data_IF_529149323438
#
_entry.id   IF_529149323438
#
_cell.length_a   1.000
_cell.length_b   1.000
_cell.length_c   1.000
_cell.angle_alpha   90.00
_cell.angle_beta   90.00
_cell.angle_gamma   90.00
#
_symmetry.space_group_name_H-M   'P 1'
#
loop_
_entity.id
_entity.type
_entity.pdbx_description
1 polymer ?
#
# COMPACT_ATOMS: atom_id res chain seq x y z
N UNK A 1 -4.02 -6.05 -18.47
CA UNK A 1 -5.78 -5.42 -17.88
C UNK A 1 -6.23 -4.03 -18.90
N UNK A 2 -7.65 -4.16 -18.46
CA UNK A 2 -7.97 -3.23 -19.17
C UNK A 2 -6.78 -1.44 -18.89
N UNK A 3 -7.00 -0.51 -19.92
CA UNK A 3 -6.16 0.89 -19.74
C UNK A 3 -7.11 1.67 -18.28
N UNK A 4 -6.02 2.02 -17.29
CA UNK A 4 -6.51 2.69 -16.02
C UNK A 4 -7.50 1.56 -15.05
N UNK A 5 -7.62 0.58 -15.41
CA UNK A 5 -7.32 -0.59 -14.24
C UNK A 5 -7.19 -0.25 -12.79
N UNK A 6 -8.06 0.28 -11.89
CA UNK A 6 -7.68 -0.23 -10.60
C UNK A 6 -7.63 -1.32 -9.71
N UNK A 7 -6.13 -1.38 -9.02
CA UNK A 7 -5.41 -2.88 -8.41
C UNK A 7 -5.45 -2.55 -6.99
N UNK A 8 -6.42 -3.44 -6.33
CA UNK A 8 -6.07 -3.52 -4.50
C UNK A 8 -5.28 -5.03 -4.66
N UNK A 9 -3.94 -5.14 -4.19
CA UNK A 9 -3.40 -5.87 -3.44
C UNK A 9 -3.33 -6.02 -1.94
N UNK A 10 -3.78 -7.37 -2.05
CA UNK A 10 -3.57 -8.02 -0.46
C UNK A 10 -2.28 -8.87 -0.67
N UNK A 11 -1.57 -8.18 0.42
CA UNK A 11 -0.33 -9.15 0.76
C UNK A 11 0.25 -8.71 1.70
N UNK A 12 0.73 -9.46 3.19
CA UNK A 12 1.50 -9.19 4.13
C UNK A 12 2.76 -8.59 4.09
N UNK A 13 3.10 -8.48 2.85
CA UNK A 13 4.81 -7.68 2.87
C UNK A 13 5.59 -8.50 3.44
N UNK A 14 5.93 -9.51 3.89
CA UNK A 14 6.56 -10.55 4.21
C UNK A 14 8.25 -9.89 3.46
N UNK A 15 7.54 -10.20 1.77
CA UNK A 15 9.23 -10.09 0.86
C UNK A 15 8.82 -8.80 0.14
N UNK A 16 9.64 -8.78 -0.38
CA UNK A 16 10.02 -7.82 -1.74
C UNK A 16 8.82 -8.06 -2.78
N UNK A 17 8.24 -8.96 -3.33
CA UNK A 17 7.74 -9.54 -4.05
C UNK A 17 6.57 -9.04 -4.61
N UNK A 18 6.06 -8.86 -3.61
CA UNK A 18 4.86 -7.86 -3.31
C UNK A 18 5.15 -6.49 -3.68
N UNK A 19 6.13 -5.69 -3.20
CA UNK A 19 6.27 -4.51 -3.23
C UNK A 19 6.67 -4.15 -4.66
N UNK A 20 7.54 -5.43 -5.30
CA UNK A 20 7.69 -5.25 -6.52
C UNK A 20 6.89 -5.21 -7.62
N UNK A 21 5.71 -6.09 -7.60
CA UNK A 21 4.53 -6.48 -8.22
C UNK A 21 3.91 -4.76 -8.05
N UNK A 22 3.75 -4.25 -7.00
CA UNK A 22 3.58 -3.03 -6.73
C UNK A 22 3.71 -2.12 -7.59
N UNK A 23 5.20 -1.89 -7.63
CA UNK A 23 5.45 -0.69 -8.40
C UNK A 23 5.65 -0.72 -9.79
N UNK A 24 5.60 -2.59 -10.30
CA UNK A 24 5.27 -2.48 -11.89
C UNK A 24 3.77 -2.17 -12.35
N UNK A 25 3.05 -2.40 -11.80
CA UNK A 25 1.85 -1.93 -12.33
C UNK A 25 1.15 -0.74 -11.68
N UNK A 26 1.85 0.00 -10.81
CA UNK A 26 1.64 1.78 -11.08
C UNK A 26 2.75 2.19 -12.45
N UNK A 27 3.81 1.72 -12.69
CA UNK A 27 4.87 1.79 -13.95
C UNK A 27 4.28 1.50 -15.27
N UNK A 28 2.83 0.71 -15.31
CA UNK A 28 1.89 0.27 -16.24
C UNK A 28 1.03 1.24 -16.03
N UNK A 29 0.71 2.41 -15.68
CA UNK A 29 -0.75 3.17 -15.53
C UNK A 29 -1.60 2.85 -14.80
N UNK A 30 -1.52 1.63 -13.45
CA UNK A 30 -2.59 1.42 -13.06
C UNK A 30 -2.55 1.77 -11.58
N UNK A 31 -3.60 2.55 -10.98
CA UNK A 31 -3.72 3.11 -9.51
C UNK A 31 -3.67 1.63 -8.97
N UNK A 32 -2.92 1.36 -8.23
CA UNK A 32 -2.55 0.30 -6.89
C UNK A 32 -2.77 0.66 -5.90
N UNK A 33 -3.72 0.18 -4.82
CA UNK A 33 -3.36 0.61 -3.39
C UNK A 33 -3.04 -1.31 -2.69
N UNK A 34 -2.14 -1.01 -1.77
CA UNK A 34 -2.22 -1.97 -0.96
C UNK A 34 -2.59 -2.14 0.45
N UNK A 35 -3.09 -3.35 0.60
CA UNK A 35 -3.92 -4.03 1.71
C UNK A 35 -3.17 -4.49 2.47
N UNK A 36 -2.45 -4.64 3.75
CA UNK A 36 -1.56 -5.25 3.89
C UNK A 36 -2.00 -5.60 5.68
N UNK A 37 -2.12 -6.78 5.52
CA UNK A 37 -2.41 -8.01 6.98
C UNK A 37 -1.29 -7.39 7.40
N UNK A 38 -1.03 -7.90 9.02
CA UNK A 38 0.12 -7.50 10.33
C UNK A 38 -0.40 -9.33 10.71
N UNK A 39 0.68 -10.19 9.73
CA UNK A 39 1.21 -11.14 9.83
C UNK A 39 2.43 -11.70 10.76
N UNK A 40 3.25 -10.70 10.96
CA UNK A 40 4.58 -10.55 12.42
C UNK A 40 4.22 -10.72 13.60
N UNK A 41 2.68 -11.05 13.87
CA UNK A 41 2.89 -10.60 15.40
C UNK A 41 3.46 -12.06 16.56
N UNK A 42 4.10 -11.25 17.37
CA UNK A 42 4.42 -11.80 18.35
C UNK A 42 5.81 -11.52 18.77
N UNK A 43 6.60 -12.11 19.85
CA UNK A 43 7.66 -12.09 20.75
C UNK A 43 9.32 -12.48 20.14
N UNK A 44 8.75 -12.98 19.52
CA UNK A 44 10.35 -13.99 19.36
C UNK A 44 11.08 -13.15 17.84
N UNK A 45 12.61 -13.57 18.72
CA UNK A 45 13.47 -12.19 17.89
C UNK A 45 13.08 -11.94 16.33
N UNK A 46 12.93 -13.44 15.74
CA UNK A 46 12.80 -13.47 13.99
C UNK A 46 11.55 -12.49 13.86
N UNK A 47 10.12 -12.73 14.73
CA UNK A 47 9.02 -11.82 14.77
C UNK A 47 9.11 -10.38 14.56
N UNK A 48 10.19 -9.96 15.59
CA UNK A 48 10.74 -8.57 15.61
C UNK A 48 11.41 -8.36 14.56
N UNK A 49 12.33 -9.20 14.12
CA UNK A 49 13.22 -8.33 12.77
C UNK A 49 12.34 -8.77 11.20
N UNK A 50 11.01 -9.57 11.61
CA UNK A 50 9.96 -9.66 10.80
C UNK A 50 9.22 -8.30 10.32
N UNK A 51 8.83 -8.20 11.59
CA UNK A 51 7.55 -6.42 11.66
C UNK A 51 8.75 -5.60 11.24
N UNK A 52 10.02 -5.70 11.21
CA UNK A 52 10.64 -4.46 11.11
C UNK A 52 10.97 -4.21 9.74
N UNK A 53 11.11 -5.37 8.91
CA UNK A 53 11.18 -5.59 7.67
C UNK A 53 9.94 -4.84 6.95
N UNK A 54 8.67 -5.56 7.35
CA UNK A 54 7.76 -5.27 6.72
C UNK A 54 7.56 -3.53 6.69
N UNK A 55 7.65 -3.12 8.34
CA UNK A 55 7.62 -1.48 8.08
C UNK A 55 8.17 -1.04 7.38
N UNK A 56 8.96 -1.15 7.02
CA UNK A 56 10.50 -0.92 6.33
C UNK A 56 10.04 -0.74 4.72
N UNK A 57 9.14 -2.11 4.22
CA UNK A 57 8.60 -2.13 2.58
C UNK A 57 7.74 -1.13 2.79
N UNK A 58 6.18 -1.21 4.33
CA UNK A 58 5.48 -0.16 3.96
C UNK A 58 6.02 1.36 3.22
N UNK A 59 6.94 1.33 4.37
CA UNK A 59 7.28 2.55 4.26
C UNK A 59 7.95 3.40 2.67
N UNK A 60 8.54 2.31 2.62
CA UNK A 60 9.31 2.31 0.84
C UNK A 60 7.75 2.90 0.11
N UNK A 61 7.12 1.63 0.11
CA UNK A 61 6.04 2.24 -0.74
C UNK A 61 4.90 3.15 -0.53
N UNK A 62 4.71 3.44 0.41
CA UNK A 62 4.71 5.03 0.46
C UNK A 62 5.10 5.92 0.35
N UNK A 63 6.93 6.20 0.22
CA UNK A 63 7.71 6.85 -0.03
C UNK A 63 7.18 7.32 -1.60
N UNK A 64 7.16 6.44 -2.53
CA UNK A 64 6.44 5.68 -4.01
C UNK A 64 5.45 6.39 -4.72
N UNK A 65 4.23 6.83 -2.91
CA UNK A 65 3.16 7.70 -3.53
C UNK A 65 1.95 6.44 -3.64
N UNK A 66 1.98 4.88 -3.21
CA UNK A 66 1.71 3.63 -3.20
C UNK A 66 0.86 3.64 -2.03
N UNK A 67 -0.18 4.03 -1.56
CA UNK A 67 -1.55 3.83 -0.53
C UNK A 67 -1.02 2.20 -0.10
N UNK A 68 -0.95 2.36 1.61
CA UNK A 68 -0.69 1.04 1.78
C UNK A 68 -1.98 1.16 3.05
N UNK A 69 -3.16 0.61 3.13
CA UNK A 69 -3.82 0.06 4.25
C UNK A 69 -2.76 -1.03 5.31
N UNK A 70 -2.17 -0.28 6.15
CA UNK A 70 -1.66 -1.48 7.38
C UNK A 70 -3.20 -2.11 8.05
N UNK A 71 -3.43 -3.09 8.02
CA UNK A 71 -4.22 -3.89 8.76
C UNK A 71 -3.98 -5.27 9.98
N UNK A 72 -4.00 -4.39 11.09
CA UNK A 72 -3.89 -5.39 12.65
C UNK A 72 -5.03 -6.17 12.28
N UNK A 73 -4.87 -7.80 12.98
CA UNK A 73 -6.08 -8.80 12.94
C UNK A 73 -6.87 -7.92 14.14
N UNK A 74 -6.23 -6.98 14.97
CA UNK A 74 -7.14 -6.58 16.21
C UNK A 74 -8.35 -5.59 15.43
N UNK A 75 -8.07 -4.52 14.36
CA UNK A 75 -8.94 -3.01 14.56
C UNK A 75 -9.70 -3.88 13.32
N UNK A 76 -10.06 -5.40 12.92
CA UNK A 76 -10.56 -5.18 12.14
C UNK A 76 -10.65 -4.84 10.38
N UNK A 77 -10.57 -5.27 9.21
CA UNK A 77 -10.53 -4.63 8.09
C UNK A 77 -11.28 -2.94 7.97
N UNK A 78 -12.87 -3.60 8.14
CA UNK A 78 -13.56 -1.86 7.99
C UNK A 78 -12.93 -0.92 8.40
N UNK A 79 -12.61 -0.93 9.39
CA UNK A 79 -11.44 0.39 10.47
C UNK A 79 -10.25 0.71 10.13
N UNK A 80 -9.05 -0.18 9.38
CA UNK A 80 -8.16 0.05 8.55
C UNK A 80 -8.38 0.37 7.73
N UNK A 81 -9.38 0.65 6.18
CA UNK A 81 -9.68 0.89 5.17
C UNK A 81 -10.48 1.98 5.90
N UNK A 82 -11.46 2.74 7.04
CA UNK A 82 -11.52 3.84 6.96
C UNK A 82 -10.18 4.87 7.36
N UNK A 83 -9.15 4.46 8.36
CA UNK A 83 -8.48 5.14 8.82
C UNK A 83 -7.22 5.91 7.58
N UNK A 84 -7.64 4.46 6.92
CA UNK A 84 -6.48 4.71 5.46
C UNK A 84 -7.34 5.97 4.19
N UNK A 85 -8.34 6.18 4.08
CA UNK A 85 -9.37 6.85 3.54
C UNK A 85 -9.54 8.11 4.25
N UNK A 86 -9.53 8.79 5.47
CA UNK A 86 -9.45 10.12 6.27
C UNK A 86 -7.65 10.45 5.75
N UNK A 87 -6.32 9.58 5.65
CA UNK A 87 -5.04 9.66 5.64
C UNK A 87 -5.48 10.37 3.96
N UNK A 88 -5.93 9.95 2.82
CA UNK A 88 -5.91 10.06 1.74
C UNK A 88 -6.83 11.10 1.30
N UNK A 89 -7.78 11.84 2.31
CA UNK A 89 -8.07 12.77 1.93
C UNK A 89 -7.41 14.23 1.98
N UNK A 90 -6.47 14.42 2.66
CA UNK A 90 -5.46 15.68 3.33
C UNK A 90 -4.74 15.34 2.09
N UNK A 91 -4.33 14.14 0.97
CA UNK A 91 -3.43 14.25 -0.29
C UNK A 91 -4.49 14.25 -1.42
N UNK A 92 -5.60 14.30 -1.27
CA UNK A 92 -6.74 14.48 -2.90
C UNK A 92 -6.63 16.01 -3.13
N UNK A 93 -6.48 17.07 -2.38
CA UNK A 93 -6.46 18.17 -2.61
C UNK A 93 -5.32 18.50 -3.70
N UNK A 94 -3.95 18.11 -3.34
CA UNK A 94 -2.42 18.15 -4.45
C UNK A 94 -2.56 16.69 -5.20
N UNK A 95 -3.39 15.92 -5.37
CA UNK A 95 -3.95 14.65 -6.16
C UNK A 95 -4.50 15.23 -7.76
N UNK A 96 -5.10 16.14 -7.66
CA UNK A 96 -6.28 16.96 -8.87
C UNK A 96 -5.42 17.77 -9.82
N UNK A 97 -4.20 17.78 -9.57
CA UNK A 97 -3.39 18.49 -10.14
C UNK A 97 -2.83 17.34 -11.32
N UNK A 98 -2.41 16.25 -11.06
CA UNK A 98 -1.77 14.98 -12.07
C UNK A 98 -3.40 14.52 -12.87
N UNK A 99 -4.12 15.28 -13.27
CA UNK A 99 -5.10 14.76 -14.16
C UNK A 99 -4.97 15.49 -15.83
N UNK A 100 -4.10 16.22 -16.14
CA UNK A 100 -4.17 16.97 -17.25
C UNK A 100 -2.95 16.79 -18.33
N UNK A 101 -1.63 16.29 -17.51
CA UNK A 101 -0.40 16.18 -18.49
C UNK A 101 -0.54 15.01 -18.88
N UNK A 102 -0.54 14.67 -20.42
CA UNK A 102 -0.35 13.05 -20.57
C UNK A 102 -1.28 12.90 -21.78
N UNK A 103 -1.58 14.01 -23.04
CA UNK A 103 -1.70 12.98 -24.09
C UNK A 103 -1.31 13.92 -25.36
N UNK A 104 -0.09 13.41 -25.76
CA UNK A 104 0.33 13.58 -26.78
C UNK A 104 0.95 12.46 -27.07
#
# INVERSE_FOLDING_TARGET
>A
MPPNAQVTLFSPLCDDGAATAAHKLEAHGHSVTVVSPDATGGESPGRRLATTERTNRIASLRRSEIPVVDWSADDGLAAAVAKAGERGRCDGEIGSARRRVGRR
#
